data_IF_486512848760
#
_entry.id   IF_486512848760
#
_cell.length_a   1.000
_cell.length_b   1.000
_cell.length_c   1.000
_cell.angle_alpha   90.00
_cell.angle_beta   90.00
_cell.angle_gamma   90.00
#
_symmetry.space_group_name_H-M   'P 1'
#
loop_
_entity.id
_entity.type
_entity.pdbx_description
1 polymer ?
#
# COMPACT_ATOMS: atom_id res chain seq x y z
N UNK A 1 13.35 -18.74 -16.68
CA UNK A 1 12.07 -18.52 -17.77
C UNK A 1 11.42 -16.62 -16.74
N UNK A 2 11.97 -15.69 -17.62
CA UNK A 2 10.99 -14.65 -17.70
C UNK A 2 9.74 -14.56 -17.46
N UNK A 3 9.46 -14.19 -16.20
CA UNK A 3 7.61 -14.09 -15.81
C UNK A 3 7.22 -12.87 -17.24
N UNK A 4 6.49 -13.95 -18.25
CA UNK A 4 5.84 -12.61 -19.19
C UNK A 4 5.00 -11.58 -18.81
N UNK A 5 4.30 -11.48 -17.46
CA UNK A 5 3.61 -10.25 -16.87
C UNK A 5 3.72 -10.61 -15.15
N UNK A 6 4.97 -9.67 -15.01
CA UNK A 6 5.43 -9.51 -13.48
C UNK A 6 4.66 -8.41 -12.87
N UNK A 7 4.26 -8.98 -11.39
CA UNK A 7 3.10 -8.02 -10.78
C UNK A 7 4.67 -7.37 -9.89
N UNK A 8 4.26 -6.51 -9.27
CA UNK A 8 4.60 -5.60 -8.12
C UNK A 8 3.68 -4.93 -7.67
N UNK A 9 3.55 -5.46 -6.75
CA UNK A 9 2.68 -5.52 -4.91
C UNK A 9 2.97 -3.99 -3.95
N UNK A 10 2.38 -3.17 -4.19
CA UNK A 10 2.83 -2.56 -2.58
C UNK A 10 1.84 -2.52 -1.81
N UNK A 11 1.83 -2.95 -0.64
CA UNK A 11 0.56 -3.34 0.58
C UNK A 11 1.02 -2.30 1.67
N UNK A 12 -0.28 -1.70 1.83
CA UNK A 12 0.30 -0.62 3.32
C UNK A 12 -0.92 0.30 3.36
N UNK A 13 -0.55 1.04 4.80
CA UNK A 13 -1.99 1.81 5.00
C UNK A 13 -1.52 3.06 4.71
N UNK A 14 -2.55 3.63 4.37
CA UNK A 14 -2.57 5.06 3.71
C UNK A 14 -1.91 6.13 4.90
N UNK A 15 -0.63 7.00 4.60
CA UNK A 15 -0.02 7.59 5.03
C UNK A 15 1.69 6.80 5.24
N UNK A 16 1.69 6.20 4.89
CA UNK A 16 3.40 5.18 4.88
C UNK A 16 4.29 6.64 4.05
N UNK A 17 3.65 7.09 3.27
CA UNK A 17 4.35 7.49 1.93
C UNK A 17 4.00 7.23 0.82
N UNK A 18 2.99 6.34 0.48
CA UNK A 18 2.07 5.84 -0.48
C UNK A 18 2.00 6.92 -1.80
N UNK A 19 1.64 8.35 -1.85
CA UNK A 19 1.90 9.28 -2.99
C UNK A 19 3.81 9.29 -3.38
N UNK A 20 4.57 8.83 -2.41
CA UNK A 20 5.74 8.71 -2.72
C UNK A 20 6.24 7.79 -3.37
N UNK A 21 5.80 6.80 -2.74
CA UNK A 21 5.83 5.54 -3.36
C UNK A 21 5.81 5.48 -4.73
N UNK A 22 4.29 5.54 -5.37
CA UNK A 22 3.89 5.57 -6.41
C UNK A 22 4.53 6.75 -7.66
N UNK A 23 5.07 7.74 -6.80
CA UNK A 23 5.79 8.81 -7.78
C UNK A 23 7.46 7.83 -7.80
N UNK A 24 7.90 7.19 -7.06
CA UNK A 24 9.11 6.78 -6.97
C UNK A 24 8.97 5.67 -8.22
N UNK A 25 8.09 4.53 -8.02
CA UNK A 25 7.88 3.43 -9.01
C UNK A 25 7.42 4.25 -10.50
N UNK A 26 6.78 5.43 -10.47
CA UNK A 26 7.09 6.28 -11.88
C UNK A 26 8.21 6.49 -12.44
N UNK A 27 8.67 6.73 -12.03
CA UNK A 27 10.47 7.50 -11.82
C UNK A 27 11.26 6.49 -12.35
N UNK A 28 11.05 4.77 -11.93
CA UNK A 28 11.62 4.06 -12.01
C UNK A 28 11.53 3.44 -13.37
N UNK A 29 10.29 3.39 -13.70
CA UNK A 29 9.79 2.27 -14.96
C UNK A 29 10.04 3.80 -16.25
N UNK A 30 9.87 4.46 -16.14
CA UNK A 30 10.26 5.46 -16.62
C UNK A 30 11.99 5.22 -17.39
N UNK A 31 12.72 5.60 -16.33
CA UNK A 31 14.31 5.47 -16.22
C UNK A 31 14.24 4.06 -17.32
N UNK A 32 13.72 3.13 -16.83
CA UNK A 32 13.80 1.60 -17.42
C UNK A 32 13.01 1.25 -18.83
N UNK A 33 12.34 2.27 -19.39
CA UNK A 33 11.49 2.80 -20.51
C UNK A 33 10.24 1.55 -20.21
N UNK A 34 9.79 1.20 -19.51
CA UNK A 34 8.93 0.11 -18.93
C UNK A 34 7.37 0.85 -19.24
N UNK A 35 6.30 -0.09 -19.81
CA UNK A 35 5.03 0.77 -19.70
C UNK A 35 4.18 -0.28 -18.78
N UNK A 36 4.49 0.57 -16.95
CA UNK A 36 3.77 -0.20 -16.49
C UNK A 36 2.00 -0.09 -16.43
N UNK A 37 1.22 -0.88 -16.18
CA UNK A 37 -0.11 -0.47 -15.77
C UNK A 37 -0.33 -0.21 -14.13
N UNK A 38 -0.87 1.02 -13.63
CA UNK A 38 -0.87 1.40 -12.15
C UNK A 38 -2.50 0.93 -11.83
N UNK A 39 -2.88 -0.05 -11.06
CA UNK A 39 -3.90 0.03 -10.43
C UNK A 39 -3.74 0.34 -9.09
N UNK A 40 -4.74 0.86 -8.74
CA UNK A 40 -5.67 1.27 -6.82
C UNK A 40 -5.72 0.11 -6.53
N UNK A 41 -5.26 0.15 -4.71
CA UNK A 41 -6.21 -1.03 -4.37
C UNK A 41 -7.71 -0.53 -4.16
N UNK A 42 -8.29 0.47 -4.23
CA UNK A 42 -9.85 0.76 -4.05
C UNK A 42 -10.58 0.44 -4.95
N UNK A 43 -10.00 -0.05 -5.99
CA UNK A 43 -10.71 -0.46 -7.60
C UNK A 43 -11.34 -1.69 -6.53
N UNK A 44 -10.72 -2.71 -5.86
CA UNK A 44 -11.59 -3.56 -5.66
C UNK A 44 -12.47 -3.72 -4.22
N UNK A 45 -12.74 -2.21 -3.92
CA UNK A 45 -13.86 -2.12 -2.66
C UNK A 45 -14.99 -2.36 -2.91
N UNK A 46 -16.10 -3.44 -2.05
CA UNK A 46 -17.54 -3.57 -2.32
C UNK A 46 -18.29 -2.57 -2.65
N UNK A 47 -18.08 -2.12 -2.31
CA UNK A 47 -19.14 -0.57 -1.84
C UNK A 47 -18.34 1.02 -2.43
N UNK A 48 -19.67 1.52 -3.00
CA UNK A 48 -19.13 3.42 -2.97
C UNK A 48 -19.67 4.03 -1.73
N UNK A 49 -19.17 5.12 -1.38
CA UNK A 49 -18.77 5.51 -0.04
C UNK A 49 -20.72 5.64 0.40
N UNK A 50 -21.56 5.85 -0.24
CA UNK A 50 -22.70 5.80 0.36
C UNK A 50 -23.56 4.52 0.79
N UNK A 51 -22.94 3.31 -0.22
CA UNK A 51 -23.05 2.15 0.38
C UNK A 51 -22.47 1.43 1.30
N UNK A 52 -20.97 2.13 1.70
CA UNK A 52 -20.60 1.82 2.55
C UNK A 52 -20.96 2.45 3.75
N UNK A 53 -21.37 3.41 3.60
CA UNK A 53 -22.19 4.13 4.77
C UNK A 53 -23.30 3.17 5.37
N UNK A 54 -24.07 2.98 4.63
CA UNK A 54 -25.24 1.68 4.75
C UNK A 54 -24.89 0.42 5.51
N UNK A 55 -23.71 -0.22 4.40
CA UNK A 55 -23.16 -1.33 5.57
C UNK A 55 -23.20 -0.93 6.74
N UNK A 56 -21.96 -0.05 7.14
CA UNK A 56 -21.83 0.76 8.57
C UNK A 56 -22.84 0.23 9.53
N UNK A 57 -24.20 0.58 9.18
CA UNK A 57 -25.12 1.39 9.80
C UNK A 57 -25.85 -0.14 10.00
N UNK A 58 -25.90 -0.93 9.12
CA UNK A 58 -27.11 -2.08 9.39
C UNK A 58 -26.00 -3.44 10.19
N UNK A 59 -24.55 -3.10 9.85
CA UNK A 59 -23.72 -4.12 10.38
C UNK A 59 -23.77 -3.26 12.52
N UNK A 60 -24.03 -2.53 12.21
CA UNK A 60 -23.85 -1.50 13.88
C UNK A 60 -25.32 -2.30 14.34
N UNK A 61 -26.32 -2.43 13.76
CA UNK A 61 -27.98 -2.57 14.57
C UNK A 61 -27.40 -4.35 14.57
N UNK A 62 -26.67 -5.01 13.83
CA UNK A 62 -26.12 -6.46 14.38
C UNK A 62 -25.10 -6.26 15.69
N UNK A 63 -24.89 -5.36 15.95
CA UNK A 63 -23.77 -5.49 16.79
C UNK A 63 -22.02 -5.73 16.30
N UNK A 64 -22.23 -5.67 14.92
CA UNK A 64 -21.02 -5.79 14.54
C UNK A 64 -20.04 -4.50 13.47
N UNK A 65 -19.10 -4.30 13.20
CA UNK A 65 -18.21 -3.67 12.68
C UNK A 65 -18.00 -4.33 11.20
N UNK A 66 -17.63 -3.05 10.58
CA UNK A 66 -17.40 -3.09 9.39
C UNK A 66 -16.18 -2.38 8.96
N UNK A 67 -14.88 -1.87 8.40
CA UNK A 67 -13.92 -1.44 8.39
C UNK A 67 -13.39 -1.66 6.71
N UNK A 68 -12.96 -0.74 6.23
CA UNK A 68 -12.05 -1.03 4.81
C UNK A 68 -10.88 -1.92 5.08
N UNK A 69 -10.60 -2.40 6.09
CA UNK A 69 -9.42 -3.33 6.11
C UNK A 69 -10.02 -4.65 5.65
N UNK A 70 -11.34 -4.75 6.40
CA UNK A 70 -11.85 -6.11 6.19
C UNK A 70 -12.40 -6.92 5.08
N UNK A 71 -12.75 -7.73 5.39
CA UNK A 71 -13.16 -9.02 3.97
C UNK A 71 -14.70 -8.42 3.84
N UNK A 72 -15.23 -7.42 4.17
CA UNK A 72 -16.72 -7.27 4.18
C UNK A 72 -16.88 -6.08 3.42
N UNK A 73 -15.62 -5.04 3.33
CA UNK A 73 -15.92 -3.83 2.46
C UNK A 73 -14.85 -4.21 1.27
N UNK A 74 -14.24 -5.47 1.11
CA UNK A 74 -13.26 -5.48 -0.39
C UNK A 74 -13.18 -7.04 -0.50
N UNK A 75 -13.32 -7.02 -2.19
CA UNK A 75 -13.54 -7.88 -2.90
C UNK A 75 -12.48 -9.01 -3.35
N UNK A 76 -11.75 -9.51 -2.45
CA UNK A 76 -10.42 -10.28 -2.45
C UNK A 76 -10.54 -11.36 -3.99
N UNK A 77 -11.60 -11.84 -4.13
CA UNK A 77 -12.03 -12.95 -4.88
C UNK A 77 -11.93 -12.08 -6.28
N UNK A 78 -12.03 -10.39 -6.96
CA UNK A 78 -12.00 -9.98 -7.67
C UNK A 78 -10.44 -9.63 -7.98
N UNK A 79 -9.72 -9.22 -6.97
CA UNK A 79 -8.45 -8.92 -6.48
C UNK A 79 -7.61 -9.88 -7.19
N UNK A 80 -8.01 -11.24 -6.66
CA UNK A 80 -7.12 -12.47 -6.36
C UNK A 80 -7.04 -12.63 -8.76
N UNK A 81 -8.55 -12.66 -9.08
CA UNK A 81 -8.65 -13.23 -10.45
C UNK A 81 -7.99 -12.43 -10.85
N UNK A 82 -8.34 -11.12 -10.86
CA UNK A 82 -7.25 -9.83 -11.71
C UNK A 82 -5.88 -10.24 -11.54
N UNK A 83 -5.31 -10.36 -10.37
CA UNK A 83 -3.53 -10.33 -10.60
C UNK A 83 -3.40 -12.01 -11.85
N UNK A 84 -4.46 -13.14 -10.97
CA UNK A 84 -4.39 -14.13 -12.08
C UNK A 84 -4.55 -14.38 -13.51
N UNK A 85 -5.36 -13.74 -14.16
CA UNK A 85 -5.51 -12.88 -15.22
C UNK A 85 -4.28 -12.40 -16.22
N UNK A 86 -3.82 -10.92 -15.69
CA UNK A 86 -2.71 -10.14 -15.90
C UNK A 86 -1.60 -11.02 -15.94
N UNK A 87 -1.37 -11.99 -14.62
CA UNK A 87 -0.08 -13.17 -14.91
C UNK A 87 -0.12 -13.89 -15.86
N UNK A 88 -1.27 -14.18 -16.54
CA UNK A 88 -1.42 -15.00 -17.51
C UNK A 88 -1.46 -14.46 -18.83
N UNK A 89 -1.89 -13.65 -18.95
CA UNK A 89 -2.49 -12.64 -20.68
C UNK A 89 -1.65 -11.25 -20.35
N UNK A 90 -1.66 -10.90 -19.44
CA UNK A 90 -1.00 -9.08 -19.38
C UNK A 90 -2.67 -8.78 -19.47
N UNK A 91 -3.41 -9.25 -19.42
CA UNK A 91 -5.00 -7.88 -19.60
C UNK A 91 -5.80 -7.94 -18.27
N UNK A 92 -7.15 -7.81 -18.43
CA UNK A 92 -7.85 -7.62 -17.11
C UNK A 92 -8.34 -6.04 -17.48
N UNK A 93 -9.61 -6.46 -16.30
CA UNK A 93 -10.50 -5.14 -15.92
C UNK A 93 -10.55 -4.44 -14.61
N UNK A 94 -10.45 -3.28 -15.04
CA UNK A 94 -9.98 -2.54 -13.46
C UNK A 94 -11.34 -1.46 -13.94
N UNK A 95 -11.57 -0.84 -12.61
CA UNK A 95 -12.26 0.85 -12.37
C UNK A 95 -11.57 1.47 -11.08
N UNK A 96 -12.04 2.66 -11.30
CA UNK A 96 -11.35 3.93 -10.51
C UNK A 96 -12.08 4.05 -9.43
N UNK A 97 -11.76 4.12 -7.93
CA UNK A 97 -12.39 4.95 -6.92
C UNK A 97 -12.25 6.44 -7.13
N UNK A 98 -13.23 7.23 -6.80
CA UNK A 98 -12.93 8.88 -7.22
C UNK A 98 -13.11 9.27 -5.58
N UNK A 99 -11.93 9.61 -5.44
CA UNK A 99 -12.24 10.22 -3.89
C UNK A 99 -12.72 11.72 -3.82
N UNK A 100 -12.65 12.51 -4.76
CA UNK A 100 -12.17 13.82 -4.82
C UNK A 100 -12.76 14.73 -5.70
N UNK A 101 -13.67 15.49 -6.22
CA UNK A 101 -14.43 16.06 -7.26
C UNK A 101 -13.57 16.01 -8.49
N UNK A 102 -12.09 16.78 -8.54
CA UNK A 102 -11.26 16.82 -9.55
C UNK A 102 -11.35 15.52 -9.93
N UNK A 103 -10.97 14.35 -9.42
CA UNK A 103 -11.07 12.98 -10.19
C UNK A 103 -12.30 12.62 -10.65
N UNK A 104 -13.43 13.26 -10.25
CA UNK A 104 -15.06 12.92 -10.69
C UNK A 104 -15.25 13.70 -11.54
N UNK A 105 -15.08 15.09 -12.16
CA UNK A 105 -15.43 15.66 -12.66
C UNK A 105 -15.19 15.18 -14.54
N UNK A 106 -14.20 14.54 -14.85
CA UNK A 106 -13.89 14.23 -15.94
C UNK A 106 -14.98 12.91 -16.62
N UNK A 107 -15.58 12.10 -15.59
CA UNK A 107 -16.45 11.33 -15.55
C UNK A 107 -17.45 11.63 -15.96
N UNK A 108 -18.26 13.18 -15.42
CA UNK A 108 -19.38 13.64 -14.59
C UNK A 108 -20.21 12.33 -13.40
N UNK A 109 -19.27 12.14 -12.50
CA UNK A 109 -19.64 11.61 -11.45
C UNK A 109 -19.21 12.14 -10.53
N UNK A 110 -20.13 11.29 -9.22
CA UNK A 110 -19.81 12.09 -7.41
C UNK A 110 -18.55 11.15 -7.05
N UNK A 111 -17.71 12.29 -6.19
CA UNK A 111 -17.01 11.66 -5.12
C UNK A 111 -17.02 10.46 -4.28
N UNK A 112 -16.36 9.05 -4.08
CA UNK A 112 -17.15 8.05 -3.79
C UNK A 112 -17.59 7.22 -4.45
N UNK A 113 -17.57 7.03 -5.68
CA UNK A 113 -17.96 6.48 -6.41
C UNK A 113 -16.92 5.73 -7.04
N UNK A 114 -17.60 4.42 -8.83
CA UNK A 114 -16.44 3.90 -9.26
C UNK A 114 -16.67 4.40 -11.06
N UNK A 115 -15.63 5.00 -11.21
CA UNK A 115 -16.15 4.58 -12.84
C UNK A 115 -16.49 3.09 -13.39
N UNK A 116 -16.93 3.61 -14.57
CA UNK A 116 -17.14 2.06 -15.58
C UNK A 116 -15.93 1.60 -15.47
N UNK A 117 -16.10 -0.09 -15.30
CA UNK A 117 -15.00 -0.80 -15.60
C UNK A 117 -14.15 -0.45 -17.18
N UNK A 118 -12.51 -0.46 -17.17
CA UNK A 118 -12.03 -0.46 -18.21
C UNK A 118 -10.73 -1.49 -18.65
N UNK A 119 -10.34 -1.93 -19.90
CA UNK A 119 -9.72 -2.91 -19.98
C UNK A 119 -8.45 -2.25 -19.89
N UNK A 120 -6.98 -3.21 -19.21
CA UNK A 120 -5.88 -3.07 -18.84
C UNK A 120 -5.12 -2.37 -20.47
N UNK A 121 -4.18 -1.47 -20.41
CA UNK A 121 -3.88 -1.49 -21.77
C UNK A 121 -3.00 -2.04 -22.33
N UNK A 122 -3.02 -2.38 -23.59
CA UNK A 122 -2.55 -3.75 -24.30
C UNK A 122 -0.68 -3.35 -24.40
N UNK A 123 -0.04 -4.64 -23.86
CA UNK A 123 1.58 -4.27 -24.47
C UNK A 123 2.17 -3.69 -23.16
N UNK A 124 1.56 -3.97 -22.07
CA UNK A 124 2.24 -3.89 -20.69
C UNK A 124 3.48 -4.78 -20.00
N UNK A 125 4.23 -4.02 -19.79
CA UNK A 125 5.56 -4.84 -19.01
C UNK A 125 5.42 -5.17 -18.10
N UNK A 126 4.66 -4.69 -17.06
CA UNK A 126 4.86 -4.71 -15.45
C UNK A 126 2.89 -4.37 -14.58
N UNK A 127 2.41 -5.58 -13.69
CA UNK A 127 1.33 -4.48 -13.17
C UNK A 127 2.12 -3.82 -12.13
N UNK A 128 1.83 -2.76 -11.39
CA UNK A 128 1.95 -2.24 -10.48
C UNK A 128 0.79 -1.82 -9.66
N UNK A 129 0.86 -2.62 -8.33
CA UNK A 129 -0.32 -2.55 -7.38
C UNK A 129 -0.07 -1.43 -6.38
N UNK A 130 -0.99 -0.70 -5.80
CA UNK A 130 -0.30 0.01 -4.38
C UNK A 130 -2.00 -0.05 -3.75
N UNK A 131 -2.36 -0.55 -2.59
CA UNK A 131 -3.41 -0.39 -1.81
C UNK A 131 -3.05 -1.60 -0.88
N UNK A 132 -4.08 -1.96 0.12
CA UNK A 132 -4.32 -2.00 1.98
C UNK A 132 -4.24 -3.50 1.52
N UNK A 133 -4.49 -4.10 0.06
CA UNK A 133 -4.37 -5.80 0.46
C UNK A 133 -3.82 -6.22 -0.48
N UNK A 134 -2.39 -5.91 -1.71
CA UNK A 134 -1.82 -6.72 -2.50
C UNK A 134 -0.95 -7.96 -1.65
N UNK A 135 -0.96 -8.13 -0.79
CA UNK A 135 -0.49 -9.55 -0.25
C UNK A 135 -1.40 -10.31 1.19
N UNK A 136 -2.64 -9.93 0.40
CA UNK A 136 -4.08 -10.48 1.15
C UNK A 136 -3.78 -12.29 1.19
N UNK A 137 -4.04 -12.88 2.12
CA UNK A 137 -4.08 -14.35 2.45
C UNK A 137 -4.98 -14.57 3.49
N UNK A 138 -6.27 -15.01 2.87
CA UNK A 138 -7.36 -15.63 3.35
C UNK A 138 -7.68 -16.90 3.15
N UNK A 139 -8.84 -17.23 4.31
CA UNK A 139 -9.08 -19.03 3.89
C UNK A 139 -9.42 -19.44 2.71
N UNK A 140 -10.14 -18.90 1.84
CA UNK A 140 -10.37 -19.07 0.17
C UNK A 140 -9.95 -18.14 -0.83
N UNK A 141 -8.76 -17.32 -0.31
CA UNK A 141 -8.17 -16.19 -1.36
C UNK A 141 -6.73 -16.24 -0.63
N UNK A 142 -5.60 -16.34 -1.88
CA UNK A 142 -4.23 -16.18 -1.72
C UNK A 142 -3.54 -15.24 -2.51
N UNK A 143 -3.93 -13.94 -2.76
CA UNK A 143 -3.78 -12.80 -3.89
C UNK A 143 -2.13 -13.01 -3.55
N UNK A 144 -1.36 -12.97 -2.35
CA UNK A 144 -0.05 -13.01 -2.44
C UNK A 144 1.35 -14.39 -3.34
N UNK A 145 0.06 -15.43 -3.79
CA UNK A 145 0.85 -16.74 -4.77
C UNK A 145 0.75 -15.53 -6.18
N UNK A 146 0.49 -14.61 -6.44
CA UNK A 146 0.39 -14.29 -7.68
C UNK A 146 1.47 -12.41 -7.27
N UNK A 147 1.86 -12.66 -6.74
CA UNK A 147 2.81 -11.34 -6.53
C UNK A 147 4.32 -11.63 -6.95
N UNK A 148 4.88 -10.82 -7.69
CA UNK A 148 6.52 -11.15 -7.96
C UNK A 148 7.39 -10.84 -6.91
N UNK A 149 6.86 -9.43 -6.47
CA UNK A 149 7.78 -8.49 -5.61
C UNK A 149 6.25 -8.00 -4.86
N UNK A 150 6.74 -8.25 -3.52
CA UNK A 150 5.45 -7.87 -2.42
C UNK A 150 6.47 -6.57 -1.74
N UNK A 151 5.81 -5.55 -1.88
CA UNK A 151 6.94 -4.59 -0.71
C UNK A 151 5.39 -3.71 0.06
N UNK A 152 5.95 -4.04 1.58
CA UNK A 152 5.48 -3.15 2.64
C UNK A 152 5.66 -2.38 3.12
N UNK A 153 4.80 -1.03 3.28
CA UNK A 153 4.73 0.03 3.34
C UNK A 153 4.10 0.46 4.13
N UNK A 154 4.80 0.57 5.55
CA UNK A 154 3.92 0.27 6.74
C UNK A 154 4.33 1.76 7.90
N UNK A 155 3.25 2.61 8.21
CA UNK A 155 3.96 3.54 9.46
C UNK A 155 3.79 3.19 11.10
N UNK A 156 4.51 2.84 11.79
CA UNK A 156 4.36 2.18 13.29
C UNK A 156 2.74 2.58 13.51
N UNK A 157 1.92 1.90 14.22
CA UNK A 157 0.63 1.97 14.84
C UNK A 157 0.46 3.19 14.85
N UNK A 158 1.05 4.46 15.82
CA UNK A 158 0.95 5.35 16.66
C UNK A 158 0.97 6.43 15.46
N UNK A 159 1.77 6.29 14.65
CA UNK A 159 1.82 7.09 13.23
C UNK A 159 0.46 6.70 12.72
N UNK A 160 -0.22 5.77 12.29
CA UNK A 160 -1.34 5.43 11.63
C UNK A 160 -2.50 6.41 12.61
N UNK A 161 -2.40 6.10 13.65
CA UNK A 161 -3.79 6.85 14.21
C UNK A 161 -3.64 8.18 13.90
N UNK A 162 -2.39 8.87 14.43
CA UNK A 162 -2.22 10.11 14.19
C UNK A 162 -2.84 10.19 12.78
N UNK A 163 -2.21 9.89 11.66
CA UNK A 163 -2.46 10.00 10.31
C UNK A 163 -4.67 10.33 10.32
N UNK A 164 -4.47 9.21 10.36
CA UNK A 164 -6.32 9.16 10.57
C UNK A 164 -7.20 9.64 11.57
N UNK A 165 -6.85 10.70 12.26
CA UNK A 165 -7.17 11.36 13.24
C UNK A 165 -6.94 12.79 12.64
N UNK A 166 -5.87 13.09 12.43
CA UNK A 166 -5.57 14.25 12.09
C UNK A 166 -6.25 14.99 10.77
N UNK A 167 -6.06 13.90 9.38
CA UNK A 167 -6.92 13.73 8.36
C UNK A 167 -8.75 13.72 8.53
N UNK A 168 -9.38 12.85 9.51
CA UNK A 168 -10.27 12.83 9.74
C UNK A 168 -11.13 14.37 10.38
N UNK A 169 -9.79 14.78 11.28
CA UNK A 169 -10.80 15.70 11.70
C UNK A 169 -10.55 17.41 11.21
N UNK A 170 -9.48 17.51 10.45
CA UNK A 170 -9.05 18.42 9.38
C UNK A 170 -9.91 18.47 8.01
N UNK A 171 -9.75 18.03 7.56
CA UNK A 171 -10.46 17.29 6.16
C UNK A 171 -12.00 17.11 5.74
N UNK A 172 -12.18 16.09 6.90
CA UNK A 172 -13.32 15.43 6.88
C UNK A 172 -14.68 16.42 7.84
N UNK A 173 -14.27 17.14 8.93
CA UNK A 173 -14.51 17.64 10.16
C UNK A 173 -15.77 16.49 10.60
N UNK A 174 -14.75 15.16 11.18
CA UNK A 174 -15.13 14.40 12.39
C UNK A 174 -14.75 14.66 13.60
N UNK A 175 -15.56 14.72 14.61
CA UNK A 175 -14.98 14.71 16.14
C UNK A 175 -14.20 13.81 16.34
N UNK A 176 -13.08 14.17 17.42
CA UNK A 176 -12.13 13.45 17.63
C UNK A 176 -12.70 12.04 18.45
N UNK A 177 -13.85 12.03 19.09
CA UNK A 177 -14.42 10.93 19.88
C UNK A 177 -14.85 9.90 18.39
N UNK A 178 -15.65 10.37 17.56
CA UNK A 178 -15.78 9.42 16.38
C UNK A 178 -14.73 9.01 15.94
N UNK A 179 -13.69 9.34 15.87
CA UNK A 179 -12.27 9.12 15.06
C UNK A 179 -11.89 7.79 15.61
N UNK A 180 -11.47 7.90 17.16
CA UNK A 180 -11.11 7.46 18.03
C UNK A 180 -12.17 5.86 18.27
N UNK A 181 -13.46 6.37 18.05
CA UNK A 181 -14.18 4.91 18.20
C UNK A 181 -14.10 4.05 16.91
N UNK A 182 -13.71 4.69 15.68
CA UNK A 182 -13.74 4.05 14.65
C UNK A 182 -12.22 3.50 14.32
N UNK A 183 -11.27 3.82 15.09
CA UNK A 183 -9.79 3.21 15.47
C UNK A 183 -10.44 1.65 16.27
N UNK A 184 -10.94 2.04 17.15
CA UNK A 184 -11.35 0.93 18.19
C UNK A 184 -11.61 -0.33 17.36
N UNK A 185 -12.89 0.28 16.45
CA UNK A 185 -13.70 -0.65 15.84
C UNK A 185 -12.85 -1.56 14.94
N UNK A 186 -11.50 -1.05 14.23
CA UNK A 186 -11.54 -1.10 13.01
C UNK A 186 -10.42 -2.41 13.30
N UNK A 187 -9.88 -2.65 14.22
CA UNK A 187 -8.42 -2.95 15.24
C UNK A 187 -8.52 -4.23 14.81
N UNK A 188 -9.74 -5.40 14.69
CA UNK A 188 -9.67 -6.62 14.40
C UNK A 188 -9.36 -6.69 13.29
N UNK A 189 -10.39 -6.22 12.25
CA UNK A 189 -9.92 -6.41 10.74
C UNK A 189 -8.23 -6.02 10.43
N UNK A 190 -8.11 -4.86 11.75
CA UNK A 190 -6.26 -4.86 11.08
C UNK A 190 -5.33 -5.89 11.28
N UNK A 191 -5.40 -6.31 12.95
CA UNK A 191 -4.97 -7.76 12.89
C UNK A 191 -5.02 -8.16 11.99
N UNK A 192 -6.28 -8.86 11.70
CA UNK A 192 -6.31 -10.37 10.74
C UNK A 192 -6.31 -10.28 9.44
N UNK A 193 -6.07 -9.28 8.77
CA UNK A 193 -6.00 -8.54 7.66
C UNK A 193 -5.26 -7.74 6.87
N UNK A 194 -4.67 -6.96 7.84
CA UNK A 194 -3.46 -6.12 7.34
C UNK A 194 -2.05 -6.61 7.75
N UNK A 195 -2.04 -6.27 9.36
CA UNK A 195 -0.65 -7.22 9.74
C UNK A 195 -0.05 -8.34 9.00
N UNK A 196 -0.80 -9.18 8.94
CA UNK A 196 -0.23 -10.64 8.25
C UNK A 196 0.74 -10.47 7.03
N UNK A 197 -0.18 -9.72 6.14
CA UNK A 197 0.48 -9.26 4.42
C UNK A 197 2.06 -8.68 5.13
N UNK A 198 2.38 -8.27 6.32
CA UNK A 198 4.14 -7.57 6.16
C UNK A 198 4.54 -9.21 6.79
N UNK A 199 4.20 -10.11 6.95
CA UNK A 199 5.30 -11.19 7.64
C UNK A 199 5.48 -12.21 5.88
N UNK A 200 4.72 -11.61 5.28
CA UNK A 200 4.66 -11.95 3.10
C UNK A 200 5.74 -11.42 2.69
N UNK A 201 5.55 -9.97 2.93
CA UNK A 201 6.36 -9.42 2.25
C UNK A 201 8.25 -9.71 1.79
N UNK A 202 8.62 -9.32 0.75
CA UNK A 202 10.12 -9.34 0.43
C UNK A 202 10.46 -7.86 1.02
N UNK A 203 10.06 -6.62 1.27
CA UNK A 203 10.51 -5.85 2.08
C UNK A 203 9.61 -4.88 2.09
N UNK A 204 10.48 -4.99 3.64
CA UNK A 204 9.24 -4.01 4.58
C UNK A 204 10.12 -2.20 4.94
N UNK A 205 9.25 -1.04 4.39
CA UNK A 205 9.72 -0.30 4.72
C UNK A 205 8.82 0.41 5.69
N UNK A 206 9.37 0.71 7.21
CA UNK A 206 8.60 0.65 8.32
C UNK A 206 9.26 1.73 8.60
N UNK A 207 8.29 2.95 8.44
CA UNK A 207 8.00 4.49 9.12
C UNK A 207 8.35 4.79 10.59
N UNK A 208 9.00 5.09 10.87
CA UNK A 208 9.38 5.04 12.88
C UNK A 208 9.22 6.83 13.16
N UNK A 209 7.98 7.45 13.75
CA UNK A 209 8.71 8.79 14.36
C UNK A 209 9.76 8.85 15.40
N UNK A 210 10.74 10.13 15.30
CA UNK A 210 11.53 10.11 16.10
C UNK A 210 10.83 11.05 17.10
N UNK A 211 10.02 11.13 17.37
CA UNK A 211 8.97 12.93 18.19
C UNK A 211 8.31 11.76 18.90
N UNK A 212 7.66 12.12 19.90
CA UNK A 212 7.08 11.91 21.20
C UNK A 212 5.19 11.39 20.26
N UNK A 213 5.18 10.26 20.25
CA UNK A 213 3.74 9.72 19.67
C UNK A 213 3.20 8.81 20.85
N UNK A 214 3.69 9.13 22.38
CA UNK A 214 2.82 8.14 23.37
C UNK A 214 1.46 7.99 23.43
N UNK A 215 1.07 9.35 22.81
CA UNK A 215 -0.73 9.94 23.27
C UNK A 215 -0.70 9.80 21.53
N UNK A 216 -0.82 9.70 20.76
CA UNK A 216 -1.62 9.19 18.89
C UNK A 216 -3.01 10.40 19.24
N UNK A 217 -3.81 10.53 20.26
CA UNK A 217 -4.95 10.96 20.32
C UNK A 217 -4.99 12.35 20.74
N UNK A 218 -3.43 12.77 21.05
CA UNK A 218 -3.73 14.29 21.28
C UNK A 218 -2.54 15.02 20.39
N UNK A 219 -2.37 14.37 19.54
CA UNK A 219 -1.21 14.73 18.21
C UNK A 219 -2.26 16.21 17.72
N UNK A 220 -1.17 16.86 17.25
CA UNK A 220 -1.72 18.22 16.55
C UNK A 220 -1.28 18.24 15.08
N UNK A 221 -0.34 17.48 14.82
CA UNK A 221 0.11 17.32 13.59
C UNK A 221 0.66 16.01 12.72
N UNK A 222 0.55 15.49 11.66
CA UNK A 222 1.47 14.26 11.31
C UNK A 222 2.86 14.69 11.73
N UNK A 223 3.99 14.05 12.04
CA UNK A 223 5.20 14.09 11.91
C UNK A 223 5.99 14.04 10.59
N UNK A 224 7.08 15.03 10.22
CA UNK A 224 7.02 14.67 9.16
C UNK A 224 8.43 13.76 8.70
N UNK A 225 8.84 13.95 7.52
CA UNK A 225 9.90 12.96 7.37
C UNK A 225 10.95 13.05 7.83
N UNK A 226 11.54 14.34 7.95
CA UNK A 226 12.67 15.01 8.98
C UNK A 226 12.43 14.43 10.46
N UNK A 227 11.50 14.08 10.42
CA UNK A 227 11.33 13.91 12.28
C UNK A 227 10.85 12.30 12.21
N UNK A 228 11.28 11.42 11.22
CA UNK A 228 11.12 10.16 11.36
C UNK A 228 12.37 9.35 10.61
N UNK A 229 12.45 8.29 11.15
CA UNK A 229 13.56 6.86 10.16
C UNK A 229 12.48 6.48 9.48
N UNK A 230 13.62 5.60 8.47
CA UNK A 230 12.85 4.27 7.99
C UNK A 230 13.28 2.98 8.36
N UNK A 231 12.59 2.36 8.79
CA UNK A 231 13.16 0.91 9.11
C UNK A 231 12.85 0.28 7.83
N UNK A 232 14.24 -0.35 7.18
CA UNK A 232 13.72 -1.29 6.10
C UNK A 232 14.46 -2.79 6.47
N UNK A 233 13.74 -3.49 6.25
CA UNK A 233 13.69 -5.08 6.51
C UNK A 233 13.64 -5.92 4.96
N UNK A 234 14.57 -6.96 4.67
CA UNK A 234 14.44 -7.41 3.87
C UNK A 234 14.38 -8.83 4.07
N UNK A 235 13.50 -9.75 3.24
CA UNK A 235 13.24 -11.07 3.75
C UNK A 235 13.63 -12.01 2.27
N UNK A 236 14.51 -12.81 2.34
CA UNK A 236 14.80 -13.90 1.75
C UNK A 236 15.91 -13.48 0.37
N UNK A 237 16.12 -11.97 0.69
CA UNK A 237 16.54 -11.53 -0.48
C UNK A 237 17.99 -11.74 -0.32
N UNK A 238 18.73 -12.60 -1.11
CA UNK A 238 20.32 -12.58 -0.81
C UNK A 238 20.95 -11.78 -1.93
N UNK A 239 21.95 -11.34 -1.39
CA UNK A 239 23.01 -9.88 -1.80
C UNK A 239 22.54 -9.00 -2.21
N UNK A 240 21.96 -8.24 -0.61
CA UNK A 240 21.80 -6.93 -0.21
C UNK A 240 23.18 -6.99 0.11
N UNK A 241 23.63 -5.20 -0.55
CA UNK A 241 24.59 -4.95 -0.46
C UNK A 241 24.93 -3.63 0.50
N UNK A 242 24.60 -3.90 1.85
CA UNK A 242 24.70 -2.94 2.84
C UNK A 242 25.37 -2.22 3.12
N UNK A 243 26.84 -2.63 2.79
CA UNK A 243 27.72 -1.43 2.97
C UNK A 243 28.15 -0.52 1.70
N UNK A 244 27.63 -0.95 0.90
CA UNK A 244 27.30 0.00 -0.87
C UNK A 244 26.19 1.17 -0.29
N UNK A 245 25.24 0.60 0.67
CA UNK A 245 23.64 1.40 0.62
C UNK A 245 23.86 1.95 1.81
N UNK A 246 24.78 1.33 2.76
CA UNK A 246 25.36 2.57 3.97
C UNK A 246 26.16 3.98 3.64
N UNK A 247 27.51 3.75 2.65
CA UNK A 247 28.11 4.42 2.17
C UNK A 247 27.16 5.72 1.08
N UNK A 248 26.13 5.22 0.37
CA UNK A 248 25.41 6.34 -0.16
C UNK A 248 24.50 6.85 0.25
N UNK A 249 24.36 6.50 1.58
CA UNK A 249 22.61 7.24 2.24
C UNK A 249 23.63 7.49 3.39
N UNK A 250 23.97 8.73 3.23
CA UNK A 250 24.21 9.38 4.93
C UNK A 250 23.40 9.63 5.83
N UNK A 251 23.55 8.80 7.06
CA UNK A 251 23.27 8.79 8.28
C UNK A 251 22.45 7.23 8.56
N UNK A 252 22.86 5.93 7.83
CA UNK A 252 22.08 4.94 7.72
C UNK A 252 23.04 4.56 8.65
N UNK A 253 21.98 3.22 9.34
CA UNK A 253 23.06 1.81 9.78
C UNK A 253 22.40 0.80 9.90
N UNK A 254 23.17 -0.29 10.48
CA UNK A 254 22.12 -1.46 10.20
C UNK A 254 21.52 -1.49 11.74
N UNK A 255 20.59 -2.08 12.12
CA UNK A 255 20.04 -2.61 13.43
C UNK A 255 19.62 -3.81 13.70
N UNK A 256 19.55 -4.75 12.38
CA UNK A 256 19.75 -6.16 12.28
C UNK A 256 20.51 -6.77 11.51
N UNK A 257 20.87 -7.49 11.12
CA UNK A 257 21.66 -8.77 10.03
C UNK A 257 20.72 -8.24 8.44
N UNK A 258 19.77 -8.40 9.06
CA UNK A 258 18.65 -8.18 7.46
C UNK A 258 18.10 -6.68 7.48
N UNK A 259 18.43 -6.06 8.11
CA UNK A 259 17.38 -4.74 8.44
C UNK A 259 18.61 -3.33 8.82
N UNK A 260 18.11 -2.62 7.74
CA UNK A 260 19.11 -0.93 8.01
C UNK A 260 18.22 -0.23 8.41
N UNK A 261 18.39 0.72 8.51
CA UNK A 261 17.74 2.01 9.65
C UNK A 261 18.41 3.41 8.79
N UNK A 262 17.26 4.32 7.42
CA UNK A 262 17.82 5.16 7.27
C UNK A 262 17.09 6.37 7.66
N UNK A 263 17.54 7.65 7.08
CA UNK A 263 17.24 9.01 7.35
C UNK A 263 15.62 9.06 6.65
N UNK A 264 14.43 9.38 7.16
CA UNK A 264 12.67 9.46 6.86
C UNK A 264 12.98 10.21 5.60
N UNK A 265 13.97 11.49 5.48
CA UNK A 265 14.09 12.41 4.08
C UNK A 265 15.00 11.86 3.04
N UNK A 266 15.45 10.53 3.35
CA UNK A 266 15.94 9.73 2.63
C UNK A 266 15.41 8.97 1.75
N UNK A 267 13.84 8.63 1.55
CA UNK A 267 13.00 7.52 1.41
C UNK A 267 13.44 7.87 -0.02
N UNK A 268 12.73 8.32 -0.60
CA UNK A 268 12.98 8.09 -2.02
C UNK A 268 14.13 7.02 -2.74
N UNK A 269 14.98 8.73 -2.77
CA UNK A 269 16.49 7.94 -2.92
C UNK A 269 16.74 6.74 -2.54
N UNK A 270 16.52 5.99 -1.22
CA UNK A 270 16.52 4.77 -0.74
C UNK A 270 15.72 3.84 -1.54
N UNK A 271 14.67 4.31 -1.83
CA UNK A 271 13.31 3.20 -2.71
C UNK A 271 14.40 2.93 -3.61
N UNK A 272 15.28 3.91 -4.63
CA UNK A 272 15.47 3.85 -5.92
C UNK A 272 16.87 3.18 -5.58
N UNK A 273 17.56 3.07 -5.27
CA UNK A 273 18.87 2.23 -4.57
C UNK A 273 18.45 0.81 -4.30
N UNK A 274 17.36 0.80 -3.44
CA UNK A 274 16.91 -0.60 -3.92
C UNK A 274 15.79 -1.27 -4.61
N UNK A 275 15.20 -0.64 -5.20
CA UNK A 275 14.82 -1.49 -5.98
C UNK A 275 14.57 -0.99 -7.38
N UNK A 276 15.60 -0.09 -8.19
CA UNK A 276 16.10 -0.39 -9.46
C UNK A 276 16.87 -1.70 -9.40
N UNK A 277 17.86 -2.11 -8.93
CA UNK A 277 18.49 -3.47 -9.51
C UNK A 277 17.38 -4.65 -9.17
N UNK A 278 16.21 -4.23 -8.14
CA UNK A 278 15.48 -5.36 -8.35
C UNK A 278 14.36 -5.36 -9.13
N UNK A 279 13.83 -4.64 -9.66
CA UNK A 279 13.07 -4.64 -10.31
C UNK A 279 13.95 -5.06 -11.86
N UNK A 280 15.35 -4.76 -12.28
CA UNK A 280 15.77 -5.05 -13.19
C UNK A 280 16.00 -6.88 -13.29
N UNK A 281 16.27 -7.20 -12.20
CA UNK A 281 16.21 -8.53 -12.14
C UNK A 281 14.85 -9.10 -12.25
N UNK A 282 13.71 -8.66 -11.61
CA UNK A 282 12.74 -9.30 -12.14
C UNK A 282 12.12 -9.57 -13.45
N UNK A 283 12.83 -8.39 -14.16
CA UNK A 283 12.38 -8.45 -15.72
C UNK A 283 13.29 -9.57 -16.50
N UNK A 284 14.24 -9.26 -16.05
CA UNK A 284 15.67 -10.65 -16.70
C UNK A 284 15.48 -11.92 -16.35
N UNK A 285 14.60 -12.34 -14.85
CA UNK A 285 14.71 -13.62 -14.26
C UNK A 285 13.28 -14.20 -14.24
N UNK A 286 12.58 -13.12 -14.48
CA UNK A 286 10.89 -13.05 -13.73
C UNK A 286 10.38 -14.07 -11.97
N UNK A 287 11.80 -13.42 -11.44
CA UNK A 287 11.78 -13.31 -9.77
C UNK A 287 12.53 -12.20 -9.16
N UNK A 288 12.30 -12.02 -8.27
CA UNK A 288 12.99 -11.19 -7.37
C UNK A 288 14.00 -12.53 -6.09
N UNK A 289 15.10 -12.46 -6.07
CA UNK A 289 15.62 -13.58 -5.03
C UNK A 289 16.69 -14.61 -6.15
#
# INVERSE_FOLDING_TARGET
>A
MSAKHPIIAVTGSSGAGTSTTSETFAHLFREHKLNAAFIEGDSFHRYTRPEMDVAIRKAREQGKHISYFGAEANDFELLQNFFREYGQTGGGKYRRYLHTFDEAVPYNLMPGTFTPWQDVSENTDVLFYEGLHGGIVDKNYNVAAHVDLLIGMVPIVNLEWIQKLVRDTSERGHSREAVQESIVRSMDDYINYITPQFSRTHINFQRVPTVDTSNPFSARSIPSLDESMLVIRFRGLKNVDFPYLMSMIDGAYMSRRDTIVVPGGKMSFTMELILAPMIQQLLETGKVG
#
